data_IF_201945739395
#
_entry.id   IF_201945739395
#
_cell.length_a   1.000
_cell.length_b   1.000
_cell.length_c   1.000
_cell.angle_alpha   90.00
_cell.angle_beta   90.00
_cell.angle_gamma   90.00
#
_symmetry.space_group_name_H-M   'P 1'
#
loop_
_entity.id
_entity.type
_entity.pdbx_description
1 polymer ?
#
# COMPACT_ATOMS: atom_id res chain seq x y z
N UNK A 1 10.46 -25.82 -0.48
CA UNK A 1 9.75 -25.13 0.67
C UNK A 1 8.96 -23.85 0.61
N UNK A 2 7.87 -23.44 0.98
CA UNK A 2 6.73 -22.52 1.11
C UNK A 2 6.82 -21.61 2.19
N UNK A 3 7.19 -20.86 2.31
CA UNK A 3 6.77 -20.14 3.68
C UNK A 3 5.56 -18.90 3.43
N UNK A 4 4.55 -19.59 4.38
CA UNK A 4 3.26 -18.73 4.42
C UNK A 4 3.57 -17.05 4.56
N UNK A 5 2.99 -16.22 3.85
CA UNK A 5 2.71 -15.25 4.25
C UNK A 5 1.18 -14.87 5.13
N UNK A 6 1.36 -14.21 6.10
CA UNK A 6 0.04 -14.19 6.74
C UNK A 6 -0.47 -12.54 6.45
N UNK A 7 -2.15 -12.25 6.45
CA UNK A 7 -2.23 -10.91 6.71
C UNK A 7 -2.88 -10.57 8.06
N UNK A 8 -1.94 -9.76 8.60
CA UNK A 8 -2.08 -9.16 9.86
C UNK A 8 -2.92 -8.33 10.02
N UNK A 9 -3.62 -7.29 8.96
CA UNK A 9 -4.34 -5.79 8.89
C UNK A 9 -4.76 -5.57 7.93
N UNK A 10 -6.02 -5.02 7.42
CA UNK A 10 -6.60 -4.43 6.65
C UNK A 10 -7.11 -3.39 6.35
N UNK A 11 -7.17 -2.54 5.60
CA UNK A 11 -7.56 -1.15 5.77
C UNK A 11 -7.87 -0.99 4.33
N UNK A 12 -9.62 -0.49 3.86
CA UNK A 12 -10.04 0.30 2.84
C UNK A 12 -10.98 1.98 3.21
N UNK A 13 -10.24 2.65 2.36
CA UNK A 13 -11.36 3.49 2.00
C UNK A 13 -12.15 3.55 1.19
N UNK A 14 -13.54 3.81 1.66
CA UNK A 14 -14.64 3.48 1.29
C UNK A 14 -14.85 4.30 -0.52
N UNK A 15 -15.55 3.71 -1.52
CA UNK A 15 -15.32 4.49 -2.72
C UNK A 15 -16.61 5.67 -2.84
N UNK A 16 -16.10 6.43 -3.69
CA UNK A 16 -16.83 7.71 -3.50
C UNK A 16 -16.85 8.36 -5.16
N UNK A 17 -17.54 8.59 -5.25
CA UNK A 17 -17.92 9.71 -6.88
C UNK A 17 -16.84 10.36 -7.19
N UNK A 18 -16.87 10.25 -8.37
CA UNK A 18 -15.54 11.04 -9.22
C UNK A 18 -15.90 12.36 -8.72
N UNK A 19 -14.81 13.48 -8.23
CA UNK A 19 -14.65 14.42 -7.88
C UNK A 19 -15.25 14.83 -5.70
N UNK A 20 -15.61 13.58 -5.51
CA UNK A 20 -15.82 13.64 -4.21
C UNK A 20 -14.76 13.49 -3.60
N UNK A 21 -13.92 12.45 -4.06
CA UNK A 21 -12.95 11.79 -3.15
C UNK A 21 -11.79 12.48 -3.31
N UNK A 22 -10.64 12.28 -2.08
CA UNK A 22 -9.52 12.59 -1.56
C UNK A 22 -8.66 12.93 -3.11
N UNK A 23 -7.74 13.38 -3.51
CA UNK A 23 -6.42 13.12 -3.95
C UNK A 23 -5.82 11.15 -3.56
N UNK A 24 -5.46 10.16 -4.54
CA UNK A 24 -5.04 9.32 -3.95
C UNK A 24 -3.89 9.21 -3.63
N UNK A 25 -2.72 9.86 -3.00
CA UNK A 25 -1.58 10.08 -2.14
C UNK A 25 -2.24 10.08 -0.48
N UNK A 26 -3.32 10.95 -0.79
CA UNK A 26 -4.25 11.16 0.52
C UNK A 26 -5.26 9.91 0.74
N UNK A 27 -5.70 8.57 -0.22
CA UNK A 27 -6.28 7.83 0.20
C UNK A 27 -5.44 6.47 0.30
N UNK A 28 -4.22 6.92 -0.16
CA UNK A 28 -3.25 5.48 -0.18
C UNK A 28 -2.57 5.94 1.52
N UNK A 29 -2.43 6.45 1.95
CA UNK A 29 -2.03 7.04 3.36
C UNK A 29 -3.33 6.77 4.18
N UNK A 30 -4.01 7.22 3.98
CA UNK A 30 -5.45 6.67 4.94
C UNK A 30 -5.98 4.99 5.10
N UNK A 31 -5.55 4.42 3.72
CA UNK A 31 -6.10 2.80 3.84
C UNK A 31 -4.70 2.06 4.29
N UNK A 32 -3.34 2.94 4.32
CA UNK A 32 -2.48 2.44 5.34
C UNK A 32 -2.61 2.39 6.75
N UNK A 33 -3.02 3.94 7.18
CA UNK A 33 -2.85 3.80 8.72
C UNK A 33 -3.70 3.27 9.27
N UNK A 34 -5.59 2.42 8.26
CA UNK A 34 -6.48 1.76 8.87
C UNK A 34 -5.58 0.20 9.22
N UNK A 35 -4.81 -0.20 7.92
CA UNK A 35 -3.94 -1.26 7.68
C UNK A 35 -3.32 -1.82 9.52
N UNK A 36 -2.34 -0.43 9.41
CA UNK A 36 -1.39 -0.76 10.50
C UNK A 36 -2.20 -0.51 12.06
N UNK A 37 -3.40 0.10 11.97
CA UNK A 37 -4.42 0.05 12.90
C UNK A 37 -4.54 -1.12 13.56
N UNK A 38 -5.36 -2.11 12.11
CA UNK A 38 -5.86 -3.11 12.12
C UNK A 38 -4.90 -4.25 12.90
N UNK A 39 -3.77 -3.86 12.23
CA UNK A 39 -2.74 -5.18 13.11
C UNK A 39 -1.81 -5.00 13.62
N UNK A 40 -2.23 -3.73 14.46
CA UNK A 40 -1.68 -3.13 15.33
C UNK A 40 0.27 -3.30 15.40
N UNK A 41 0.57 -2.68 14.43
CA UNK A 41 1.90 -2.20 14.44
C UNK A 41 2.17 -0.59 14.15
N UNK A 42 3.16 -0.76 14.49
CA UNK A 42 3.67 1.05 13.51
C UNK A 42 4.31 1.27 12.61
N UNK A 43 4.54 1.95 11.73
CA UNK A 43 4.71 1.95 10.24
C UNK A 43 6.53 1.86 10.12
N UNK A 44 6.69 2.07 11.36
CA UNK A 44 8.61 1.96 11.48
C UNK A 44 8.91 0.38 11.74
N UNK A 45 7.67 -0.55 12.26
CA UNK A 45 8.12 -1.88 12.43
C UNK A 45 7.93 -2.36 10.84
N UNK A 46 7.62 -1.81 9.75
CA UNK A 46 7.79 -2.35 8.27
C UNK A 46 8.99 -2.29 6.94
N UNK A 47 8.98 -3.21 6.97
CA UNK A 47 10.53 -3.19 6.45
C UNK A 47 10.96 -3.20 4.70
N UNK A 48 9.58 -3.23 4.48
CA UNK A 48 9.55 -2.48 2.56
C UNK A 48 8.08 -2.58 2.17
N UNK A 49 7.38 -2.34 1.16
CA UNK A 49 6.27 -2.02 0.82
C UNK A 49 6.02 -1.68 -0.54
N UNK A 50 4.91 -2.75 -0.87
CA UNK A 50 4.47 -2.85 -2.74
C UNK A 50 3.53 -1.71 -2.74
N UNK A 51 3.06 -0.90 -3.70
CA UNK A 51 1.99 -0.26 -4.30
C UNK A 51 1.76 -0.95 -5.39
N UNK A 52 0.34 -1.00 -6.00
CA UNK A 52 0.07 -0.70 -7.15
C UNK A 52 -0.49 0.16 -7.22
N UNK A 53 -0.44 0.84 -8.66
CA UNK A 53 -1.35 1.80 -8.92
C UNK A 53 -1.75 1.71 -10.79
N UNK A 54 -2.46 2.58 -11.80
CA UNK A 54 -2.63 2.40 -12.59
C UNK A 54 -2.55 3.60 -13.33
N UNK A 55 -3.29 4.71 -12.76
CA UNK A 55 -3.06 6.22 -13.15
C UNK A 55 -2.62 7.09 -11.77
N UNK A 56 -1.18 7.03 -12.18
CA UNK A 56 -1.01 7.94 -11.10
C UNK A 56 0.93 8.21 -11.43
N UNK A 57 1.38 9.12 -11.30
CA UNK A 57 2.95 8.99 -10.82
C UNK A 57 3.73 7.64 -10.87
N UNK A 58 5.11 7.73 -11.08
CA UNK A 58 5.35 6.27 -11.30
C UNK A 58 6.38 5.82 -9.95
N UNK A 59 5.87 6.92 -8.67
CA UNK A 59 5.93 7.07 -7.58
C UNK A 59 5.05 7.23 -6.67
N UNK A 60 4.09 6.71 -6.82
CA UNK A 60 2.85 6.79 -6.20
C UNK A 60 2.50 6.16 -4.94
N UNK A 61 3.30 4.93 -4.46
CA UNK A 61 3.53 4.51 -3.28
C UNK A 61 4.34 5.39 -2.64
N UNK A 62 5.60 5.89 -2.95
CA UNK A 62 5.98 6.90 -2.53
C UNK A 62 5.53 8.62 -1.97
N UNK A 63 4.67 9.09 -2.83
CA UNK A 63 3.75 9.74 -2.54
C UNK A 63 2.52 9.74 -1.57
N UNK A 64 2.01 8.71 -0.95
CA UNK A 64 1.34 8.17 -0.28
C UNK A 64 1.43 7.90 1.04
N UNK A 65 2.92 7.12 0.97
CA UNK A 65 3.61 6.40 2.41
C UNK A 65 4.31 7.43 2.93
N UNK A 66 4.52 8.60 2.40
CA UNK A 66 5.86 9.77 2.99
C UNK A 66 4.40 10.54 3.87
N UNK A 67 3.13 10.21 3.70
CA UNK A 67 2.01 10.98 4.49
C UNK A 67 1.84 10.09 5.87
N UNK A 68 2.65 8.70 5.74
CA UNK A 68 2.40 7.84 6.91
C UNK A 68 3.43 7.97 7.91
N UNK A 69 5.31 8.15 6.98
CA UNK A 69 6.39 8.18 7.44
C UNK A 69 7.36 8.23 6.55
N UNK A 70 8.04 8.87 7.06
CA UNK A 70 9.59 8.58 5.71
C UNK A 70 11.24 7.85 7.13
N UNK A 71 10.63 6.07 6.50
CA UNK A 71 11.30 5.47 7.94
C UNK A 71 12.54 4.81 6.51
N UNK A 72 13.07 5.39 5.41
CA UNK A 72 13.85 5.11 4.24
C UNK A 72 13.52 3.24 4.47
N UNK A 73 12.38 2.69 3.98
CA UNK A 73 12.26 1.51 3.62
C UNK A 73 12.07 1.26 2.18
N UNK A 74 12.29 0.31 1.36
CA UNK A 74 11.78 0.57 -0.14
C UNK A 74 10.80 0.33 -0.52
N UNK A 75 10.45 0.99 -1.64
CA UNK A 75 8.77 0.95 -1.95
C UNK A 75 9.12 0.81 -3.40
N UNK A 76 8.07 0.03 -3.78
CA UNK A 76 8.15 -0.98 -4.91
C UNK A 76 7.08 -0.79 -5.71
N UNK A 77 6.70 0.58 -6.71
CA UNK A 77 5.56 0.87 -6.95
C UNK A 77 5.50 -0.62 -8.56
N UNK A 78 4.22 -0.71 -8.71
CA UNK A 78 3.96 -2.00 -9.51
C UNK A 78 2.71 -1.16 -10.17
N UNK A 79 2.40 -1.71 -11.93
CA UNK A 79 1.27 -1.71 -12.51
C UNK A 79 0.97 -2.59 -13.39
N UNK A 80 -0.09 -3.45 -13.31
CA UNK A 80 -0.39 -4.53 -13.78
C UNK A 80 -2.16 -4.28 -14.31
N UNK A 81 -2.50 -3.42 -14.63
CA UNK A 81 -3.82 -2.68 -14.84
C UNK A 81 -5.15 -3.22 -14.08
N UNK A 82 -5.80 -3.91 -14.19
CA UNK A 82 -6.80 -4.82 -13.16
C UNK A 82 -5.87 -5.52 -12.22
N UNK A 83 -4.95 -5.92 -12.59
CA UNK A 83 -4.62 -7.20 -11.67
C UNK A 83 -3.65 -6.20 -10.94
N UNK A 84 -3.26 -5.06 -10.83
CA UNK A 84 -2.37 -4.31 -10.14
C UNK A 84 -2.22 -4.50 -8.22
N UNK A 85 -3.20 -5.07 -7.73
CA UNK A 85 -3.47 -5.45 -6.42
C UNK A 85 -2.76 -6.79 -5.94
N UNK A 86 -3.32 -7.35 -7.22
CA UNK A 86 -3.02 -9.01 -6.82
C UNK A 86 -1.27 -8.78 -7.09
N UNK A 87 -0.41 -8.17 -8.38
CA UNK A 87 0.99 -7.94 -8.62
C UNK A 87 1.78 -7.81 -7.15
N UNK A 88 1.23 -6.18 -6.47
CA UNK A 88 1.54 -6.21 -5.44
C UNK A 88 1.64 -7.13 -4.32
N UNK A 89 0.71 -7.78 -4.04
CA UNK A 89 0.42 -9.03 -2.90
C UNK A 89 1.32 -9.77 -3.41
N UNK A 90 1.70 -10.48 -4.76
CA UNK A 90 2.48 -11.61 -4.87
C UNK A 90 3.57 -11.21 -5.25
N UNK A 91 4.26 -10.14 -5.15
CA UNK A 91 5.38 -9.27 -5.44
C UNK A 91 6.14 -9.34 -3.84
N UNK A 92 5.32 -8.79 -3.06
CA UNK A 92 5.33 -8.65 -1.44
C UNK A 92 5.64 -10.11 -0.68
N UNK A 93 4.71 -10.97 -1.00
CA UNK A 93 5.08 -12.27 -0.51
C UNK A 93 6.33 -13.19 -1.13
N UNK A 94 6.76 -12.56 -2.49
CA UNK A 94 7.74 -13.27 -2.61
C UNK A 94 9.25 -13.08 -2.32
N UNK A 95 9.30 -11.62 -1.80
CA UNK A 95 10.26 -10.90 -0.83
C UNK A 95 10.28 -10.73 0.71
N UNK A 96 9.11 -11.75 1.13
CA UNK A 96 9.31 -11.62 2.59
C UNK A 96 9.83 -12.57 3.47
#
# INVERSE_FOLDING_TARGET
>A
MTDKALVAGVGVVPFQKPGASAPYDLLGADATRLALADAGIEYGDVQQAYCGYVYGDSTSGQQALYHVGMTGIPIINVNNACATGSTAKARSKARA
#
